data_IF_213183078801
#
_entry.id   IF_213183078801
#
_cell.length_a   1.000
_cell.length_b   1.000
_cell.length_c   1.000
_cell.angle_alpha   90.00
_cell.angle_beta   90.00
_cell.angle_gamma   90.00
#
_symmetry.space_group_name_H-M   'P 1'
#
loop_
_entity.id
_entity.type
_entity.pdbx_description
1 polymer ?
#
# COMPACT_ATOMS: atom_id res chain seq x y z
N UNK A 1 1.15 16.30 -8.90
CA UNK A 1 0.19 16.08 -8.20
C UNK A 1 -0.11 16.27 -6.94
N UNK A 2 -1.18 17.13 -6.20
CA UNK A 2 -1.31 18.21 -5.07
C UNK A 2 -2.30 17.25 -4.15
N UNK A 3 -1.28 16.70 -2.79
CA UNK A 3 -1.76 15.64 -2.00
C UNK A 3 -3.47 16.33 -1.59
N UNK A 4 -3.73 17.57 -1.32
CA UNK A 4 -5.19 18.17 -1.10
C UNK A 4 -5.87 18.21 -1.98
N UNK A 5 -5.90 18.33 -3.47
CA UNK A 5 -6.64 19.01 -4.63
C UNK A 5 -7.10 17.10 -4.64
N UNK A 6 -6.25 16.41 -5.16
CA UNK A 6 -5.90 15.31 -6.23
C UNK A 6 -5.96 13.69 -5.35
N UNK A 7 -6.85 14.24 -4.23
CA UNK A 7 -6.55 12.86 -2.73
C UNK A 7 -7.39 11.25 -3.56
N UNK A 8 -8.66 12.08 -4.09
CA UNK A 8 -9.26 10.53 -4.83
C UNK A 8 -8.88 10.30 -5.95
N UNK A 9 -8.01 11.06 -6.94
CA UNK A 9 -7.35 10.52 -7.92
C UNK A 9 -5.98 9.73 -7.56
N UNK A 10 -5.34 10.10 -6.43
CA UNK A 10 -4.48 9.41 -5.91
C UNK A 10 -4.94 8.08 -5.57
N UNK A 11 -6.13 7.95 -4.24
CA UNK A 11 -6.21 6.77 -3.65
C UNK A 11 -7.07 5.85 -4.86
N UNK A 12 -7.28 6.16 -5.94
CA UNK A 12 -7.82 5.61 -7.35
C UNK A 12 -6.61 5.27 -7.41
N UNK A 13 -5.67 5.90 -7.98
CA UNK A 13 -4.47 5.15 -8.55
C UNK A 13 -4.08 4.07 -8.13
N UNK A 14 -3.80 4.00 -6.45
CA UNK A 14 -3.36 2.96 -5.68
C UNK A 14 -4.40 1.68 -5.34
N UNK A 15 -5.30 1.76 -4.90
CA UNK A 15 -6.64 0.98 -5.64
C UNK A 15 -5.94 0.33 -6.91
N UNK A 16 -5.81 0.77 -7.74
CA UNK A 16 -5.57 0.42 -9.46
C UNK A 16 -4.20 -0.51 -9.14
N UNK A 17 -3.18 0.01 -8.74
CA UNK A 17 -1.47 -0.24 -8.63
C UNK A 17 -1.74 -1.97 -7.40
N UNK A 18 -2.47 -1.58 -6.85
CA UNK A 18 -2.78 -2.51 -5.45
C UNK A 18 -3.26 -4.04 -6.57
N UNK A 19 -4.54 -3.70 -7.25
CA UNK A 19 -5.19 -4.42 -8.55
C UNK A 19 -4.80 -5.06 -9.42
N UNK A 20 -3.47 -4.37 -10.00
CA UNK A 20 -2.40 -5.01 -10.76
C UNK A 20 -1.37 -5.79 -10.11
N UNK A 21 -0.85 -5.50 -8.98
CA UNK A 21 0.72 -6.13 -8.59
C UNK A 21 -0.16 -6.89 -7.17
N UNK A 22 -0.91 -6.73 -6.29
CA UNK A 22 -0.87 -7.20 -5.09
C UNK A 22 -0.59 -6.62 -4.01
N UNK A 23 0.16 -5.62 -4.47
CA UNK A 23 1.22 -4.89 -3.30
C UNK A 23 1.54 -3.63 -3.49
N UNK A 24 2.12 -2.77 -3.20
CA UNK A 24 2.46 -1.49 -3.33
C UNK A 24 4.11 -1.29 -2.39
N UNK A 25 5.04 -0.67 -2.92
CA UNK A 25 6.56 -0.57 -2.45
C UNK A 25 6.84 0.38 -1.57
N UNK A 26 7.02 0.11 0.14
CA UNK A 26 7.56 1.05 0.88
C UNK A 26 8.79 1.15 1.04
N UNK A 27 9.10 2.55 0.62
CA UNK A 27 10.73 2.57 0.68
C UNK A 27 11.02 3.12 2.44
N UNK A 28 11.53 2.87 2.81
CA UNK A 28 12.00 3.25 4.45
C UNK A 28 13.72 3.07 4.83
N UNK A 29 14.47 3.86 5.59
CA UNK A 29 15.02 3.79 5.89
C UNK A 29 15.83 3.82 7.19
N UNK A 30 16.52 2.62 7.79
CA UNK A 30 17.07 2.21 9.40
C UNK A 30 18.41 2.71 9.33
N UNK A 31 18.63 2.45 11.15
CA UNK A 31 20.09 3.00 11.86
C UNK A 31 21.16 3.20 10.92
N UNK A 32 21.08 1.63 9.94
CA UNK A 32 22.27 1.40 8.82
C UNK A 32 22.40 2.84 7.62
N UNK A 33 21.81 3.78 7.93
CA UNK A 33 21.43 4.29 6.32
C UNK A 33 21.22 4.57 5.12
N UNK A 34 20.90 2.17 4.99
CA UNK A 34 20.66 1.65 4.19
C UNK A 34 19.00 1.40 3.41
N UNK A 35 18.70 2.56 2.44
CA UNK A 35 17.00 2.29 1.66
C UNK A 35 17.02 0.99 1.81
N UNK A 36 15.43 0.35 2.06
CA UNK A 36 15.10 -1.14 2.03
C UNK A 36 13.56 -0.76 1.47
N UNK A 37 13.12 -1.64 0.31
CA UNK A 37 11.98 -1.71 -0.50
C UNK A 37 11.72 -2.86 0.49
N UNK A 38 10.41 -2.50 1.05
CA UNK A 38 9.13 -3.33 1.62
C UNK A 38 7.66 -3.84 0.56
N UNK A 39 7.81 -4.90 0.58
CA UNK A 39 6.01 -5.15 -1.13
C UNK A 39 5.16 -5.41 0.49
N UNK A 40 4.35 -4.38 0.65
CA UNK A 40 3.35 -3.84 1.27
C UNK A 40 1.75 -4.50 0.29
N UNK A 41 1.34 -5.34 0.95
CA UNK A 41 -0.20 -6.29 0.33
C UNK A 41 -1.44 -5.89 1.07
N UNK A 42 -0.83 -4.99 1.80
CA UNK A 42 -2.14 -4.44 2.83
C UNK A 42 -2.28 -3.12 3.04
N UNK A 43 -2.05 -2.21 2.17
CA UNK A 43 -1.76 -0.79 2.60
C UNK A 43 -3.49 -0.37 2.19
N UNK A 44 -3.86 0.67 2.81
CA UNK A 44 -5.73 1.51 2.70
C UNK A 44 -4.83 2.83 2.80
N UNK A 45 -5.49 3.30 1.46
CA UNK A 45 -5.46 4.88 1.79
C UNK A 45 -7.25 5.89 2.65
N UNK A 46 -7.32 6.46 3.69
CA UNK A 46 -8.53 7.30 3.90
C UNK A 46 -9.07 8.60 3.26
N UNK A 47 -9.72 8.69 3.53
CA UNK A 47 -10.48 10.00 2.98
C UNK A 47 -9.60 11.18 3.72
N UNK A 48 -9.19 11.17 4.70
CA UNK A 48 -8.39 12.60 5.01
C UNK A 48 -6.82 13.03 4.86
N UNK A 49 -6.32 12.15 3.87
CA UNK A 49 -4.53 12.05 3.37
C UNK A 49 -3.85 10.97 4.57
N UNK A 50 -4.68 10.27 5.23
CA UNK A 50 -3.97 9.04 6.00
C UNK A 50 -3.70 7.63 5.48
N UNK A 51 -3.03 6.81 5.79
CA UNK A 51 -3.31 5.49 5.54
C UNK A 51 -3.16 4.62 6.51
N UNK A 52 -3.17 3.28 6.54
CA UNK A 52 -2.60 1.83 7.35
C UNK A 52 -2.43 0.90 6.29
N UNK A 53 -1.48 0.33 6.99
CA UNK A 53 -1.20 -1.25 6.52
C UNK A 53 -1.50 -2.69 7.87
N UNK A 54 -1.86 -3.59 7.26
CA UNK A 54 -1.97 -4.64 8.30
C UNK A 54 -0.41 -5.42 8.45
N UNK A 55 0.40 -5.43 9.57
CA UNK A 55 1.61 -5.68 9.39
C UNK A 55 1.29 -7.62 10.01
N UNK A 56 1.97 -8.05 9.64
CA UNK A 56 2.24 -9.67 9.70
C UNK A 56 3.71 -10.02 9.07
N UNK A 57 4.16 -9.73 8.00
CA UNK A 57 5.25 -10.16 7.51
C UNK A 57 6.33 -9.54 7.12
N UNK A 58 6.25 -8.06 6.96
CA UNK A 58 7.50 -6.99 7.31
C UNK A 58 8.09 -7.78 8.78
N UNK A 59 9.26 -7.33 8.27
CA UNK A 59 10.46 -7.62 9.52
C UNK A 59 11.24 -6.18 9.48
N UNK A 60 11.51 -5.29 8.51
CA UNK A 60 12.48 -4.25 8.60
C UNK A 60 11.62 -2.90 8.85
N UNK A 61 10.50 -2.74 8.20
CA UNK A 61 9.77 -1.59 7.93
C UNK A 61 9.36 -1.28 9.85
N UNK A 62 9.22 -1.85 10.96
CA UNK A 62 8.52 -1.81 12.09
C UNK A 62 9.56 -1.19 13.04
N UNK A 63 11.19 -1.89 12.49
CA UNK A 63 12.48 -1.54 12.99
C UNK A 63 13.22 -0.24 12.39
N UNK A 64 13.18 0.01 11.30
CA UNK A 64 13.09 1.20 10.70
C UNK A 64 12.69 2.33 11.14
N UNK A 65 11.45 2.26 11.37
CA UNK A 65 10.29 3.24 11.78
C UNK A 65 11.03 3.83 13.64
N UNK A 66 11.76 2.91 14.24
CA UNK A 66 11.99 3.50 15.40
C UNK A 66 13.07 4.47 15.24
N UNK A 67 14.04 4.41 14.09
CA UNK A 67 14.86 5.19 13.53
C UNK A 67 14.39 6.69 12.91
N UNK A 68 14.17 6.09 11.92
CA UNK A 68 12.99 7.23 10.75
C UNK A 68 12.02 7.37 10.84
N UNK A 69 11.01 7.35 10.23
CA UNK A 69 9.54 7.39 10.72
C UNK A 69 8.96 8.12 9.12
N UNK A 70 10.20 8.53 8.14
CA UNK A 70 10.08 8.50 7.14
C UNK A 70 9.97 7.42 6.17
N UNK A 71 8.62 7.90 5.04
CA UNK A 71 8.84 6.53 4.17
C UNK A 71 8.32 7.17 3.05
N UNK A 72 8.80 6.51 1.69
CA UNK A 72 8.05 6.67 0.60
C UNK A 72 7.30 5.44 -0.01
N UNK A 73 6.31 5.77 -0.53
CA UNK A 73 5.50 4.83 -0.79
C UNK A 73 4.99 4.85 -2.70
N UNK A 74 5.58 3.94 -2.88
CA UNK A 74 5.28 4.04 -4.84
C UNK A 74 4.53 2.46 -5.31
N UNK A 75 3.01 3.42 -5.39
CA UNK A 75 1.90 2.86 -6.48
C UNK A 75 2.31 2.65 -8.23
N UNK A 76 2.70 1.59 -8.39
CA UNK A 76 2.69 1.69 -9.87
C UNK A 76 1.43 0.72 -10.54
N UNK A 77 1.43 1.10 -11.55
CA UNK A 77 0.05 0.64 -12.38
C UNK A 77 0.45 -0.33 -13.76
N UNK A 78 0.74 -1.79 -13.32
CA UNK A 78 1.24 -2.54 -13.87
C UNK A 78 0.05 -3.41 -14.91
N UNK A 79 -1.23 -3.33 -14.83
CA UNK A 79 -2.02 -4.21 -15.06
C UNK A 79 -2.04 -4.00 -16.94
N UNK A 80 -2.32 -5.33 -17.62
CA UNK A 80 -1.90 -6.17 -19.02
C UNK A 80 -2.64 -4.88 -20.25
N UNK A 81 -3.89 -4.27 -19.66
CA UNK A 81 -4.79 -3.49 -20.40
C UNK A 81 -4.30 -1.60 -20.81
N UNK A 82 -3.86 -1.95 -19.24
CA UNK A 82 -3.22 -0.41 -19.41
C UNK A 82 -2.03 0.22 -19.98
N UNK A 83 -0.99 -1.16 -20.54
CA UNK A 83 0.01 -1.10 -21.05
C UNK A 83 0.27 -1.17 -22.58
N UNK A 84 -1.44 -2.25 -22.14
CA UNK A 84 -1.39 -2.14 -24.35
C UNK A 84 -1.91 -0.78 -24.40
N UNK A 85 -2.87 -0.23 -23.98
CA UNK A 85 -3.64 0.79 -24.32
C UNK A 85 -2.50 2.04 -24.69
N UNK A 86 -1.59 1.82 -23.55
CA UNK A 86 -0.23 2.73 -23.72
C UNK A 86 0.61 2.83 -25.22
N UNK A 87 1.01 1.45 -25.14
CA UNK A 87 1.84 1.13 -26.74
C UNK A 87 0.95 1.36 -27.75
N UNK A 88 -0.22 1.14 -27.80
CA UNK A 88 -1.39 1.16 -29.00
C UNK A 88 -1.28 3.01 -29.43
N UNK A 89 -1.79 3.53 -28.11
CA UNK A 89 -2.01 5.40 -28.10
C UNK A 89 0.05 6.19 -28.63
N UNK A 90 0.73 5.33 -28.20
CA UNK A 90 2.50 5.71 -28.18
C UNK A 90 2.38 7.16 -26.88
N UNK A 91 1.11 6.59 -25.58
CA UNK A 91 1.38 7.51 -24.36
C UNK A 91 0.79 7.08 -23.46
N UNK A 92 1.19 7.09 -22.39
CA UNK A 92 -0.15 7.08 -20.75
C UNK A 92 -1.05 7.42 -21.02
N UNK A 93 -2.32 7.34 -21.16
CA UNK A 93 -3.86 8.00 -20.84
C UNK A 93 -3.86 8.69 -18.87
N UNK A 94 -2.91 7.83 -18.06
CA UNK A 94 -2.95 8.58 -16.83
C UNK A 94 -1.72 8.32 -16.59
N UNK A 95 -0.72 8.91 -15.36
CA UNK A 95 0.22 8.29 -14.83
C UNK A 95 0.50 7.19 -14.34
N UNK A 96 1.54 6.27 -14.94
CA UNK A 96 1.77 4.95 -14.50
C UNK A 96 2.16 4.75 -13.71
N UNK A 97 3.06 5.89 -12.50
CA UNK A 97 3.16 5.44 -11.24
C UNK A 97 2.79 6.91 -10.46
N UNK A 98 2.69 6.68 -9.06
CA UNK A 98 2.46 7.60 -8.22
C UNK A 98 3.40 7.35 -6.82
N UNK A 99 3.69 8.14 -6.25
CA UNK A 99 5.01 8.34 -4.91
C UNK A 99 4.14 9.17 -3.59
N UNK A 100 3.72 8.87 -2.93
CA UNK A 100 3.36 9.35 -1.66
C UNK A 100 4.71 8.89 -0.71
N UNK A 101 4.99 10.43 0.05
CA UNK A 101 6.15 10.61 1.13
C UNK A 101 4.70 10.79 2.18
N UNK A 102 5.99 10.37 3.48
CA UNK A 102 5.16 10.02 4.66
C UNK A 102 5.79 10.12 5.52
N UNK A 103 5.03 10.14 6.69
CA UNK A 103 5.93 9.29 8.05
C UNK A 103 4.95 8.44 8.80
N UNK A 104 5.53 7.32 8.92
CA UNK A 104 4.90 5.44 10.19
C UNK A 104 4.68 5.75 10.91
N UNK A 105 3.10 6.03 11.43
CA UNK A 105 2.46 6.16 12.72
C UNK A 105 2.99 5.04 13.82
N UNK A 106 2.45 5.09 15.09
CA UNK A 106 2.46 3.95 15.86
C UNK A 106 1.59 2.43 15.34
N UNK A 107 2.52 1.45 16.12
CA UNK A 107 1.77 0.41 16.41
C UNK A 107 0.04 0.34 16.98
N UNK A 108 -1.01 0.11 16.66
CA UNK A 108 -1.96 -0.57 17.68
C UNK A 108 -2.88 -1.68 17.16
N UNK A 109 -3.90 -1.76 17.71
CA UNK A 109 -4.75 -2.61 17.00
C UNK A 109 -5.96 -1.87 16.08
N UNK A 110 -6.29 -3.24 14.92
CA UNK A 110 -7.46 -2.98 14.34
C UNK A 110 -8.91 -2.77 14.56
N UNK A 111 -9.04 -1.43 14.33
CA UNK A 111 -10.69 -0.93 14.30
C UNK A 111 -11.18 -2.22 13.35
N UNK A 112 -12.27 -1.97 13.71
CA UNK A 112 -13.75 -2.84 13.70
C UNK A 112 -13.79 -2.55 11.45
N UNK A 113 -13.82 -1.52 11.55
CA UNK A 113 -13.70 -0.36 10.19
C UNK A 113 -12.50 -1.23 9.26
N UNK A 114 -11.52 -1.08 9.73
CA UNK A 114 -10.22 -1.35 8.84
C UNK A 114 -10.25 -3.48 9.03
N UNK A 115 -10.34 -3.87 9.52
CA UNK A 115 -10.75 -5.59 9.65
C UNK A 115 -11.73 -5.46 7.92
N UNK A 116 -12.93 -4.90 8.43
CA UNK A 116 -13.75 -5.03 7.74
C UNK A 116 -13.44 -4.31 6.53
N UNK A 117 -12.40 -3.68 6.18
CA UNK A 117 -11.45 -3.46 4.56
C UNK A 117 -10.66 -4.06 4.45
N UNK A 118 -10.03 -4.68 5.15
CA UNK A 118 -9.28 -5.91 5.04
C UNK A 118 -10.09 -7.29 4.16
N UNK A 119 -11.08 -7.90 4.99
CA UNK A 119 -12.18 -8.72 4.58
C UNK A 119 -12.66 -8.55 3.01
N UNK A 120 -12.79 -7.29 3.29
CA UNK A 120 -13.44 -6.89 1.83
C UNK A 120 -12.74 -6.62 0.17
N UNK A 121 -11.34 -6.75 1.04
CA UNK A 121 -10.28 -6.90 -0.15
C UNK A 121 -9.99 -8.27 -0.67
N UNK A 122 -10.43 -9.27 0.44
CA UNK A 122 -9.68 -10.33 0.92
C UNK A 122 -10.80 -11.13 0.16
N UNK A 123 -11.90 -11.06 -0.19
CA UNK A 123 -13.30 -11.65 0.03
C UNK A 123 -12.97 -12.83 -1.25
N UNK A 124 -12.20 -12.68 -2.64
CA UNK A 124 -11.91 -13.35 -3.67
C UNK A 124 -11.42 -14.50 -3.40
N UNK A 125 -10.40 -14.16 -2.58
CA UNK A 125 -9.65 -15.46 -1.83
C UNK A 125 -10.26 -16.06 -0.76
N UNK A 126 -11.47 -15.71 0.01
CA UNK A 126 -11.92 -16.29 0.99
C UNK A 126 -11.97 -17.68 1.46
N UNK A 127 -12.01 -18.27 0.16
CA UNK A 127 -12.73 -20.09 -0.06
C UNK A 127 -11.16 -20.72 0.31
N UNK A 128 -9.96 -20.26 -0.40
CA UNK A 128 -8.97 -20.93 -0.12
C UNK A 128 -8.41 -20.75 0.69
N UNK A 129 -7.73 -22.40 1.38
CA UNK A 129 -7.28 -22.50 2.84
C UNK A 129 -6.08 -21.61 2.81
N UNK A 130 -5.39 -21.44 1.69
CA UNK A 130 -4.08 -19.88 1.94
C UNK A 130 -4.57 -18.75 2.85
N UNK A 131 -6.05 -18.35 2.46
CA UNK A 131 -6.56 -16.84 3.15
C UNK A 131 -6.60 -16.94 4.48
N UNK A 132 -7.44 -18.58 4.96
CA UNK A 132 -7.35 -18.53 6.85
C UNK A 132 -5.87 -18.73 7.11
N UNK A 133 -4.61 -19.14 6.44
CA UNK A 133 -3.57 -19.42 7.26
C UNK A 133 -3.36 -17.95 7.15
N UNK A 134 -3.10 -17.01 5.99
CA UNK A 134 -2.54 -15.87 5.65
C UNK A 134 -3.21 -14.73 6.49
N UNK A 135 -4.54 -14.98 6.52
CA UNK A 135 -4.97 -13.86 7.23
C UNK A 135 -5.51 -13.91 8.76
N UNK A 136 -5.57 -14.62 9.41
CA UNK A 136 -6.41 -14.90 10.89
C UNK A 136 -6.07 -14.32 11.72
N UNK A 137 -4.72 -13.70 11.88
CA UNK A 137 -4.12 -12.88 13.27
C UNK A 137 -3.53 -11.27 13.05
N UNK A 138 -3.64 -10.30 13.60
CA UNK A 138 -3.41 -9.22 12.90
C UNK A 138 -3.14 -7.90 14.23
N UNK A 139 -2.02 -7.36 14.05
CA UNK A 139 -1.92 -6.11 14.78
C UNK A 139 -1.55 -4.70 13.49
N UNK A 140 -1.71 -3.62 13.74
CA UNK A 140 -1.45 -2.63 12.52
C UNK A 140 -0.57 -1.65 12.98
N UNK A 141 -0.42 -1.12 11.91
CA UNK A 141 0.27 0.32 12.36
C UNK A 141 -0.21 1.58 11.26
N UNK A 142 -0.53 2.94 11.86
CA UNK A 142 -1.11 3.90 10.94
C UNK A 142 0.00 4.98 10.47
N UNK A 143 -0.39 5.16 9.45
CA UNK A 143 0.49 6.25 8.28
C UNK A 143 0.14 7.37 7.78
#
# INVERSE_FOLDING_TARGET
MNIKTDWNLIRKHFNKSFSSNFYVSVASVGFDSNPTVTPIGSLFLNDNQTGFYFEKFPSKLPLHSKANKNICILGVRSGSFFWLKALFKGKFTSNPAIKLYGELGEKRKASEKEIKRLNRRMKITNGLKGNVYLWKKWSLFEL
#
